data_IF_815600908920
#
_entry.id   IF_815600908920
#
_cell.length_a   1.000
_cell.length_b   1.000
_cell.length_c   1.000
_cell.angle_alpha   90.00
_cell.angle_beta   90.00
_cell.angle_gamma   90.00
#
_symmetry.space_group_name_H-M   'P 1'
#
loop_
_entity.id
_entity.type
_entity.pdbx_description
1 polymer ?
#
# COMPACT_ATOMS: atom_id res chain seq x y z
N UNK A 1 -22.21 -55.47 -12.66
CA UNK A 1 -23.16 -55.07 -11.46
C UNK A 1 -22.36 -54.10 -10.72
N UNK A 2 -23.01 -53.13 -11.70
CA UNK A 2 -22.29 -51.30 -10.33
C UNK A 2 -23.18 -51.08 -9.67
N UNK A 3 -22.88 -50.55 -8.56
CA UNK A 3 -24.02 -50.30 -7.42
C UNK A 3 -23.22 -48.41 -7.25
N UNK A 4 -24.41 -47.64 -8.11
CA UNK A 4 -24.80 -46.39 -8.01
C UNK A 4 -24.72 -45.72 -6.82
N UNK A 5 -23.64 -45.19 -6.19
CA UNK A 5 -24.20 -44.61 -4.74
C UNK A 5 -24.42 -42.99 -4.91
N UNK A 6 -25.68 -43.01 -4.18
CA UNK A 6 -26.11 -41.90 -4.55
C UNK A 6 -25.40 -40.80 -3.89
N UNK A 7 -24.88 -39.34 -3.53
CA UNK A 7 -24.66 -38.83 -3.02
C UNK A 7 -25.50 -37.57 -2.60
N UNK A 8 -26.04 -37.71 -1.89
CA UNK A 8 -26.71 -37.08 -0.95
C UNK A 8 -26.39 -35.53 -0.38
N UNK A 9 -26.53 -33.98 -0.86
CA UNK A 9 -25.84 -33.11 -0.33
C UNK A 9 -26.57 -32.72 0.60
N UNK A 10 -25.90 -33.30 1.83
CA UNK A 10 -26.17 -32.43 3.76
C UNK A 10 -26.40 -31.12 3.51
N UNK A 11 -27.39 -30.32 3.49
CA UNK A 11 -27.02 -29.21 3.98
C UNK A 11 -27.61 -27.89 2.78
N UNK A 12 -29.16 -27.46 2.62
CA UNK A 12 -29.04 -26.68 1.66
C UNK A 12 -29.19 -25.53 2.51
N UNK A 13 -27.97 -24.71 2.58
CA UNK A 13 -28.37 -23.55 3.00
C UNK A 13 -27.09 -22.48 1.64
N UNK A 14 -28.14 -21.94 0.62
CA UNK A 14 -26.90 -21.21 -0.17
C UNK A 14 -25.87 -20.05 0.13
N UNK A 15 -25.12 -20.49 0.61
CA UNK A 15 -24.36 -18.91 0.92
C UNK A 15 -24.66 -17.87 -0.46
N UNK A 16 -25.16 -16.81 -0.01
CA UNK A 16 -25.25 -15.50 -0.78
C UNK A 16 -23.88 -14.92 -0.15
N UNK A 17 -22.53 -14.50 -1.04
CA UNK A 17 -21.82 -13.63 -1.26
C UNK A 17 -21.98 -12.65 -1.44
N UNK A 18 -21.75 -11.91 -0.50
CA UNK A 18 -22.19 -10.02 -0.48
C UNK A 18 -20.90 -9.61 -1.91
N UNK A 19 -21.55 -9.00 -2.79
CA UNK A 19 -20.81 -8.28 -4.19
C UNK A 19 -19.83 -7.13 -3.07
N UNK A 20 -18.79 -7.89 -3.04
CA UNK A 20 -17.83 -6.40 -2.17
C UNK A 20 -17.68 -5.83 -3.65
N UNK A 21 -18.40 -4.27 -3.75
CA UNK A 21 -18.06 -3.30 -4.46
C UNK A 21 -16.35 -3.28 -4.71
N UNK A 22 -15.55 -3.02 -5.97
CA UNK A 22 -14.56 -2.73 -6.03
C UNK A 22 -14.39 -1.37 -5.18
N UNK A 23 -13.70 -0.81 -4.57
CA UNK A 23 -13.03 0.58 -3.84
C UNK A 23 -12.46 1.29 -5.29
N UNK A 24 -13.25 2.48 -5.32
CA UNK A 24 -13.34 3.97 -6.24
C UNK A 24 -10.96 3.93 -6.97
N UNK A 25 -10.75 3.51 -7.56
CA UNK A 25 -9.59 3.84 -7.57
C UNK A 25 -9.56 5.64 -7.53
N UNK A 26 -9.42 6.29 -6.61
CA UNK A 26 -9.76 7.87 -6.24
C UNK A 26 -8.45 7.84 -7.66
N UNK A 27 -9.39 8.96 -8.91
CA UNK A 27 -9.22 9.70 -9.71
C UNK A 27 -9.10 11.16 -9.72
N UNK A 28 -7.88 11.72 -10.13
CA UNK A 28 -8.13 12.86 -10.00
C UNK A 28 -8.93 14.03 -9.86
N UNK A 29 -9.16 14.61 -8.94
CA UNK A 29 -10.42 15.59 -8.20
C UNK A 29 -10.35 16.73 -9.70
N UNK A 30 -11.38 17.19 -10.33
CA UNK A 30 -11.26 18.07 -11.10
C UNK A 30 -11.07 19.43 -10.43
N UNK A 31 -10.88 19.39 -8.84
CA UNK A 31 -10.87 20.34 -8.02
C UNK A 31 -9.15 20.09 -7.85
N UNK A 32 -8.34 19.60 -7.86
CA UNK A 32 -6.73 19.62 -7.74
C UNK A 32 -5.90 20.85 -8.84
N UNK A 33 -5.16 21.60 -8.01
CA UNK A 33 -4.49 22.31 -8.79
C UNK A 33 -3.53 21.38 -9.37
N UNK A 34 -2.82 22.26 -10.55
CA UNK A 34 -1.36 21.91 -10.63
C UNK A 34 -0.73 21.08 -9.72
N UNK A 35 -0.62 22.75 -8.42
CA UNK A 35 0.48 23.21 -7.75
C UNK A 35 0.34 22.12 -6.48
N UNK A 36 -1.02 21.38 -6.08
CA UNK A 36 -1.61 20.04 -5.04
C UNK A 36 -0.66 18.61 -5.75
N UNK A 37 -0.98 19.16 -6.80
CA UNK A 37 -0.41 17.36 -7.88
C UNK A 37 1.16 17.24 -7.79
N UNK A 38 1.68 18.27 -8.12
CA UNK A 38 3.29 18.76 -7.84
C UNK A 38 3.68 18.42 -6.34
N UNK A 39 2.81 19.09 -5.29
CA UNK A 39 3.38 19.01 -3.99
C UNK A 39 3.14 17.11 -3.43
N UNK A 40 1.84 16.46 -4.09
CA UNK A 40 1.71 14.97 -3.75
C UNK A 40 2.44 14.68 -4.57
N UNK A 41 2.84 14.72 -5.58
CA UNK A 41 4.33 13.87 -6.53
C UNK A 41 5.33 14.16 -5.67
N UNK A 42 5.91 15.12 -5.27
CA UNK A 42 6.83 15.34 -4.33
C UNK A 42 7.22 14.51 -3.05
N UNK A 43 5.62 14.62 -2.51
CA UNK A 43 5.23 14.15 -1.22
C UNK A 43 5.47 12.51 -1.40
N UNK A 44 5.29 11.90 -2.93
CA UNK A 44 5.16 10.29 -2.93
C UNK A 44 6.47 9.97 -3.12
N UNK A 45 7.31 10.95 -3.65
CA UNK A 45 8.67 10.63 -4.09
C UNK A 45 9.68 10.66 -2.57
N UNK A 46 9.22 11.20 -2.10
CA UNK A 46 9.89 11.34 -0.29
C UNK A 46 9.37 10.16 -0.21
N UNK A 47 8.49 9.53 0.45
CA UNK A 47 8.10 8.29 0.66
C UNK A 47 8.41 7.55 0.23
N UNK A 48 9.17 7.05 -1.37
CA UNK A 48 9.64 6.35 -1.82
C UNK A 48 10.73 6.20 -1.56
N UNK A 49 11.49 7.17 -1.54
CA UNK A 49 12.86 7.19 -0.39
C UNK A 49 12.96 6.88 0.65
N UNK A 50 11.91 6.80 1.52
CA UNK A 50 12.18 6.85 3.12
C UNK A 50 11.82 5.51 3.26
N UNK A 51 11.10 4.96 2.20
CA UNK A 51 10.77 3.48 2.30
C UNK A 51 12.10 2.08 2.09
N UNK A 52 12.82 2.96 0.84
CA UNK A 52 14.02 2.29 0.46
C UNK A 52 15.07 2.42 1.98
N UNK A 53 15.55 3.38 2.53
CA UNK A 53 15.96 4.04 3.82
C UNK A 53 16.15 3.05 4.80
N UNK A 54 14.46 2.95 5.22
CA UNK A 54 13.75 2.12 5.91
C UNK A 54 14.41 0.69 5.87
N UNK A 55 13.86 0.05 4.89
CA UNK A 55 14.62 -1.22 4.23
C UNK A 55 16.10 -1.47 4.59
N UNK A 56 16.55 -0.61 3.91
CA UNK A 56 18.48 -0.38 3.88
C UNK A 56 18.58 -0.66 5.68
N UNK A 57 18.01 0.02 6.82
CA UNK A 57 18.26 -0.01 7.82
C UNK A 57 17.48 -0.95 8.65
N UNK A 58 17.07 -2.23 7.96
CA UNK A 58 16.43 -3.54 8.06
C UNK A 58 15.40 -3.63 9.34
N UNK A 59 14.53 -2.18 9.08
CA UNK A 59 12.99 -2.03 9.08
C UNK A 59 11.96 -2.87 8.41
N UNK A 60 11.52 -3.52 9.28
CA UNK A 60 10.60 -4.62 8.74
C UNK A 60 11.55 -6.49 8.43
N UNK A 61 12.24 -6.38 9.23
CA UNK A 61 12.98 -7.88 9.38
C UNK A 61 12.29 -8.55 10.43
N UNK A 62 12.45 -9.64 10.62
CA UNK A 62 11.55 -10.47 11.28
C UNK A 62 12.76 -11.00 12.18
N UNK A 63 12.28 -10.36 13.52
CA UNK A 63 13.28 -10.34 14.80
C UNK A 63 13.55 -12.26 14.92
N UNK A 64 14.70 -12.75 15.47
CA UNK A 64 14.52 -14.10 15.68
C UNK A 64 13.68 -14.95 16.78
N UNK A 65 14.01 -14.34 18.05
CA UNK A 65 13.02 -14.53 19.28
C UNK A 65 11.73 -14.84 19.51
N UNK A 66 10.98 -13.80 18.00
CA UNK A 66 9.52 -13.55 18.13
C UNK A 66 9.20 -12.97 16.95
N UNK A 67 9.84 -13.30 15.84
CA UNK A 67 8.96 -13.41 14.53
C UNK A 67 7.71 -14.62 14.21
N UNK A 68 7.09 -13.36 13.32
CA UNK A 68 6.13 -14.18 12.72
C UNK A 68 6.08 -15.02 11.91
N UNK A 69 7.20 -15.66 11.24
CA UNK A 69 8.01 -16.52 10.21
C UNK A 69 7.68 -15.81 8.65
N UNK A 70 7.08 -16.66 7.55
CA UNK A 70 7.17 -16.73 6.18
C UNK A 70 5.83 -15.64 6.46
N UNK A 71 4.71 -15.46 7.22
CA UNK A 71 3.94 -15.07 6.94
C UNK A 71 4.16 -13.49 7.15
N UNK A 72 4.78 -12.96 8.01
CA UNK A 72 5.53 -11.85 8.23
C UNK A 72 5.80 -11.05 7.51
N UNK A 73 7.14 -11.47 6.77
CA UNK A 73 7.78 -11.49 5.24
C UNK A 73 7.19 -11.27 4.20
N UNK A 74 6.09 -11.33 3.79
CA UNK A 74 4.75 -10.97 3.11
C UNK A 74 4.53 -9.62 3.45
N UNK A 75 4.23 -9.55 4.62
CA UNK A 75 3.65 -7.90 5.24
C UNK A 75 4.10 -7.22 5.42
N UNK A 76 5.86 -7.29 5.78
CA UNK A 76 6.44 -6.61 5.91
C UNK A 76 6.84 -5.44 5.04
N UNK A 77 6.83 -5.66 3.67
CA UNK A 77 6.99 -4.50 3.02
C UNK A 77 6.22 -3.32 3.08
N UNK A 78 4.82 -3.84 2.90
CA UNK A 78 3.28 -3.21 3.11
C UNK A 78 3.81 -2.04 4.44
N UNK A 79 3.70 -2.49 5.46
CA UNK A 79 4.35 -2.15 7.09
C UNK A 79 5.44 -0.59 6.47
N UNK A 80 6.58 -1.02 6.09
CA UNK A 80 7.33 -0.03 5.59
C UNK A 80 7.06 0.75 4.72
N UNK A 81 6.11 0.85 3.57
CA UNK A 81 5.69 1.52 2.98
C UNK A 81 4.02 2.59 3.27
N UNK A 82 3.77 2.19 4.67
CA UNK A 82 2.53 2.80 5.13
C UNK A 82 3.49 3.56 5.97
N UNK A 83 4.30 3.04 7.04
CA UNK A 83 5.44 4.01 7.48
C UNK A 83 6.30 4.96 6.93
N UNK A 84 6.85 5.06 5.68
CA UNK A 84 7.43 5.86 4.73
C UNK A 84 6.27 6.53 4.59
N UNK A 85 5.25 6.54 4.12
CA UNK A 85 4.36 7.10 3.89
C UNK A 85 3.64 8.38 4.82
N UNK A 86 3.10 7.81 5.83
CA UNK A 86 3.12 8.52 6.92
C UNK A 86 3.98 9.40 7.71
N UNK A 87 5.55 8.94 7.16
CA UNK A 87 6.14 10.07 7.72
C UNK A 87 6.52 11.21 6.82
N UNK A 88 6.41 10.91 5.61
CA UNK A 88 6.25 11.85 4.83
C UNK A 88 5.20 12.93 4.58
N UNK A 89 4.16 12.03 4.95
CA UNK A 89 2.73 13.42 5.28
C UNK A 89 2.91 14.09 6.58
N UNK A 90 3.46 13.62 7.59
CA UNK A 90 4.02 14.46 8.43
C UNK A 90 4.98 15.66 8.61
N UNK A 91 5.60 15.63 7.38
CA UNK A 91 6.86 16.93 7.32
C UNK A 91 8.57 16.06 6.91
N UNK A 92 7.90 14.65 7.12
CA UNK A 92 9.37 14.09 6.77
C UNK A 92 10.49 14.41 6.85
N UNK A 93 11.79 14.06 5.66
CA UNK A 93 13.36 14.62 6.24
C UNK A 93 12.99 16.18 5.49
N UNK A 94 11.74 16.31 4.89
CA UNK A 94 12.06 17.92 3.86
C UNK A 94 12.66 17.56 2.52
N UNK A 95 12.50 16.68 1.87
CA UNK A 95 13.13 16.66 0.42
C UNK A 95 11.91 16.92 -0.34
N UNK A 96 10.48 16.84 0.20
CA UNK A 96 9.54 16.69 -0.45
C UNK A 96 9.46 18.46 -1.20
N UNK A 97 9.81 19.86 -0.23
CA UNK A 97 10.24 20.86 -0.44
C UNK A 97 10.87 21.05 -1.85
N UNK A 98 11.87 20.43 -1.50
CA UNK A 98 13.24 20.86 -2.21
C UNK A 98 12.57 19.86 -3.61
N UNK A 99 11.89 18.94 -3.76
CA UNK A 99 11.44 18.48 -5.20
C UNK A 99 10.58 19.11 -5.74
N UNK A 100 9.87 19.69 -4.86
CA UNK A 100 8.07 20.61 -5.55
C UNK A 100 8.93 21.19 -6.16
N UNK A 101 10.03 22.16 -5.77
CA UNK A 101 11.23 23.57 -6.23
C UNK A 101 11.62 23.49 -7.43
N UNK A 102 12.34 21.85 -7.42
CA UNK A 102 12.69 21.65 -8.78
C UNK A 102 11.63 21.16 -9.92
N UNK A 103 10.45 20.40 -9.55
CA UNK A 103 9.59 20.26 -10.66
C UNK A 103 8.70 21.63 -10.98
N UNK A 104 8.58 22.46 -10.11
CA UNK A 104 7.90 23.79 -10.35
C UNK A 104 8.96 24.51 -10.95
N UNK A 105 10.15 24.85 -11.20
CA UNK A 105 11.24 25.21 -11.94
C UNK A 105 11.36 24.82 -13.11
N UNK A 106 10.90 23.48 -13.36
CA UNK A 106 11.55 22.55 -14.84
C UNK A 106 10.12 22.93 -15.61
N UNK A 107 8.93 23.45 -15.20
CA UNK A 107 7.79 23.77 -15.68
C UNK A 107 7.41 25.09 -16.19
N UNK A 108 8.68 25.54 -16.57
CA UNK A 108 8.13 27.12 -17.13
C UNK A 108 8.63 26.83 -18.50
#
# INVERSE_FOLDING_TARGET
MCKTRKVERIGGKSVTIPKSFPAAIPGPSPFDTQESRLRQAAQELEASFLAEMLKSAGFGEAREAFGGGAGEQHFASFMVDAHAKNMAAKGGIGLAESIYESLKGDMK
#
